data_IF_160871276525
#
_entry.id   IF_160871276525
#
_cell.length_a   1.000
_cell.length_b   1.000
_cell.length_c   1.000
_cell.angle_alpha   90.00
_cell.angle_beta   90.00
_cell.angle_gamma   90.00
#
_symmetry.space_group_name_H-M   'P 1'
#
loop_
_entity.id
_entity.type
_entity.pdbx_description
1 polymer ?
#
# COMPACT_ATOMS: atom_id res chain seq x y z
N UNK A 1 -11.44 -0.33 9.36
CA UNK A 1 -12.08 -1.83 9.05
C UNK A 1 -13.51 -1.25 8.38
N UNK A 2 -13.36 -1.85 6.97
CA UNK A 2 -14.43 -1.60 6.34
C UNK A 2 -15.81 -1.75 6.94
N UNK A 3 -17.10 -0.81 6.92
CA UNK A 3 -18.15 -1.18 7.62
C UNK A 3 -19.24 -2.18 6.86
N UNK A 4 -19.61 -2.91 7.50
CA UNK A 4 -20.36 -4.41 6.77
C UNK A 4 -21.35 -3.68 5.98
N UNK A 5 -22.50 -2.72 6.26
CA UNK A 5 -23.59 -2.21 5.57
C UNK A 5 -22.68 -1.73 3.83
N UNK A 6 -21.75 -1.17 4.09
CA UNK A 6 -20.99 -0.63 2.80
C UNK A 6 -20.45 -1.93 1.87
N UNK A 7 -19.80 -2.84 2.60
CA UNK A 7 -19.44 -4.28 2.40
C UNK A 7 -20.60 -4.48 1.06
N UNK A 8 -21.85 -4.89 1.93
CA UNK A 8 -23.32 -5.39 1.12
C UNK A 8 -23.51 -4.84 0.44
N UNK A 9 -23.40 -3.39 -0.26
CA UNK A 9 -23.61 -2.25 -1.05
C UNK A 9 -23.27 -2.44 -2.23
N UNK A 10 -21.58 -2.34 -1.61
CA UNK A 10 -20.54 -2.20 -3.09
C UNK A 10 -20.42 -3.77 -3.42
N UNK A 11 -21.07 -4.96 -2.82
CA UNK A 11 -20.44 -6.44 -3.73
C UNK A 11 -22.33 -7.21 -4.09
N UNK A 12 -23.33 -5.97 -4.08
CA UNK A 12 -24.74 -6.28 -5.03
C UNK A 12 -24.63 -5.77 -6.14
N UNK A 13 -24.52 -6.45 -7.16
CA UNK A 13 -25.13 -6.18 -8.48
C UNK A 13 -25.93 -5.23 -8.67
N UNK A 14 -26.77 -5.32 -7.80
CA UNK A 14 -28.06 -4.33 -8.47
C UNK A 14 -28.10 -3.48 -7.97
N UNK A 15 -27.06 -3.11 -7.43
CA UNK A 15 -26.80 -1.30 -6.58
C UNK A 15 -25.68 -0.45 -7.83
N UNK A 16 -26.56 0.48 -7.94
CA UNK A 16 -25.69 1.47 -9.10
C UNK A 16 -24.64 2.05 -8.21
N UNK A 17 -23.33 2.25 -9.64
CA UNK A 17 -22.02 2.68 -9.36
C UNK A 17 -22.10 4.13 -8.12
N UNK A 18 -23.12 4.96 -8.44
CA UNK A 18 -23.46 5.82 -7.70
C UNK A 18 -23.71 5.33 -6.35
N UNK A 19 -24.40 4.70 -6.03
CA UNK A 19 -24.63 4.55 -4.72
C UNK A 19 -23.54 3.72 -4.18
N UNK A 20 -23.08 2.58 -4.58
CA UNK A 20 -21.27 2.33 -4.16
C UNK A 20 -20.20 3.45 -3.83
N UNK A 21 -20.32 4.62 -4.66
CA UNK A 21 -19.69 5.26 -4.29
C UNK A 21 -19.58 6.05 -3.33
N UNK A 22 -21.05 6.63 -3.12
CA UNK A 22 -22.12 7.43 -2.12
C UNK A 22 -21.32 6.55 -0.69
N UNK A 23 -21.86 5.32 -0.60
CA UNK A 23 -21.55 4.10 0.95
C UNK A 23 -19.90 4.23 0.94
N UNK A 24 -19.14 4.23 0.36
CA UNK A 24 -17.77 4.56 0.42
C UNK A 24 -17.41 5.63 0.87
N UNK A 25 -17.98 6.96 0.35
CA UNK A 25 -17.92 8.14 1.14
C UNK A 25 -18.49 8.02 2.55
N UNK A 26 -19.67 7.71 2.56
CA UNK A 26 -19.47 7.86 4.15
C UNK A 26 -19.22 6.87 5.14
N UNK A 27 -18.71 5.91 4.47
CA UNK A 27 -17.78 5.09 5.61
C UNK A 27 -16.27 5.48 6.01
N UNK A 28 -16.15 6.38 4.66
CA UNK A 28 -14.81 7.24 4.49
C UNK A 28 -14.88 8.34 5.86
N UNK A 29 -15.65 9.36 5.74
CA UNK A 29 -16.35 9.80 6.78
C UNK A 29 -16.31 9.49 7.96
N UNK A 30 -16.95 8.39 7.78
CA UNK A 30 -17.03 7.62 9.25
C UNK A 30 -15.58 7.33 9.98
N UNK A 31 -14.60 6.56 9.26
CA UNK A 31 -13.63 6.36 9.59
C UNK A 31 -12.34 7.64 10.19
N UNK A 32 -12.85 8.47 9.41
CA UNK A 32 -11.95 10.29 9.70
C UNK A 32 -12.46 10.90 10.60
N UNK A 33 -13.90 10.74 10.99
CA UNK A 33 -14.56 11.41 12.22
C UNK A 33 -14.36 10.39 13.26
N UNK A 34 -13.86 9.46 12.94
CA UNK A 34 -13.55 8.34 14.47
C UNK A 34 -12.32 8.46 14.94
N UNK A 35 -11.06 8.66 13.68
CA UNK A 35 -10.21 8.50 14.03
C UNK A 35 -10.12 10.55 14.90
N UNK A 36 -10.52 11.45 14.36
CA UNK A 36 -10.40 12.40 14.87
C UNK A 36 -10.53 12.76 16.50
N UNK A 37 -12.17 11.98 16.38
CA UNK A 37 -12.89 12.01 17.64
C UNK A 37 -12.19 11.58 19.08
N UNK A 38 -11.04 10.22 18.54
CA UNK A 38 -10.28 9.87 19.54
C UNK A 38 -8.73 10.60 19.86
N UNK A 39 -9.07 11.32 18.97
CA UNK A 39 -7.30 12.78 19.09
C UNK A 39 -6.49 12.04 18.55
N UNK A 40 -6.56 11.55 17.45
CA UNK A 40 -5.34 11.38 16.31
C UNK A 40 -4.84 12.46 15.79
N UNK A 41 -3.85 12.94 15.46
CA UNK A 41 -2.76 13.85 14.84
C UNK A 41 -2.94 13.79 13.14
N UNK A 42 -2.95 12.30 12.90
CA UNK A 42 -2.58 11.70 11.80
C UNK A 42 -3.72 11.07 11.25
N UNK A 43 -4.32 11.39 10.19
CA UNK A 43 -4.98 10.23 10.04
C UNK A 43 -5.78 9.84 8.55
N UNK A 44 -5.77 8.99 7.91
CA UNK A 44 -6.82 8.72 7.00
C UNK A 44 -8.46 7.99 7.09
N UNK A 45 -8.57 7.40 5.82
CA UNK A 45 -9.89 7.24 5.30
C UNK A 45 -10.05 5.65 5.74
N UNK A 46 -8.93 4.96 6.13
CA UNK A 46 -8.71 3.40 6.32
C UNK A 46 -8.97 2.56 5.04
N UNK A 47 -8.47 3.52 3.54
CA UNK A 47 -8.41 2.65 2.57
C UNK A 47 -9.81 1.40 2.53
N UNK A 48 -11.04 2.76 2.62
CA UNK A 48 -12.64 2.10 2.57
C UNK A 48 -12.61 1.77 0.89
N UNK A 49 -12.33 2.98 0.35
CA UNK A 49 -12.37 3.50 -1.39
C UNK A 49 -12.31 2.17 -1.87
N UNK A 50 -10.38 1.23 -1.49
CA UNK A 50 -10.11 0.76 -2.50
C UNK A 50 -10.62 -0.82 -2.45
N UNK A 51 -10.44 -1.36 -3.71
CA UNK A 51 -10.89 -2.99 -3.38
C UNK A 51 -10.01 -3.89 -2.50
N UNK A 52 -8.71 -3.71 -2.66
CA UNK A 52 -7.47 -4.59 -1.78
C UNK A 52 -6.45 -3.85 -2.07
N UNK A 53 -5.77 -3.54 -1.42
CA UNK A 53 -4.21 -3.01 -1.06
C UNK A 53 -3.43 -3.62 -2.40
N UNK A 54 -3.21 -5.01 -2.91
CA UNK A 54 -2.09 -5.34 -4.25
C UNK A 54 -3.39 -5.22 -5.32
N UNK A 55 -4.86 -5.20 -5.26
CA UNK A 55 -5.50 -5.48 -6.59
C UNK A 55 -5.84 -3.84 -7.12
N UNK A 56 -5.75 -2.98 -5.90
CA UNK A 56 -5.99 -1.59 -6.54
C UNK A 56 -4.68 -1.22 -7.45
N UNK A 57 -3.42 -1.12 -7.49
CA UNK A 57 -2.48 -0.81 -8.00
C UNK A 57 -2.63 -1.51 -9.57
N UNK A 58 -2.47 -2.24 -9.44
CA UNK A 58 -2.33 -3.73 -10.36
C UNK A 58 -3.29 -3.40 -11.35
N UNK A 59 -4.62 -2.71 -11.25
CA UNK A 59 -5.82 -2.41 -12.17
C UNK A 59 -5.47 -1.23 -13.07
N UNK A 60 -4.40 -0.73 -12.60
CA UNK A 60 -4.05 1.13 -13.09
C UNK A 60 -2.29 1.04 -13.93
N UNK A 61 -2.00 -0.02 -13.58
CA UNK A 61 -0.47 -0.15 -14.15
C UNK A 61 -0.69 -0.81 -15.30
N UNK A 62 0.35 -0.86 -16.01
CA UNK A 62 0.19 -1.25 -17.83
C UNK A 62 1.35 -2.69 -17.11
N UNK A 63 1.48 -3.73 -17.76
CA UNK A 63 2.43 -4.47 -17.99
C UNK A 63 1.61 -6.05 -16.95
N UNK A 64 0.47 -5.48 -16.22
CA UNK A 64 -0.50 -6.26 -15.43
C UNK A 64 -1.55 -7.42 -16.28
N UNK A 65 -1.93 -7.99 -15.95
CA UNK A 65 -2.66 -9.10 -16.37
C UNK A 65 -3.21 -10.05 -15.06
N UNK A 66 -4.37 -9.92 -14.46
CA UNK A 66 -4.98 -10.83 -13.53
C UNK A 66 -4.79 -12.35 -13.96
N UNK A 67 -4.16 -13.16 -13.07
CA UNK A 67 -4.59 -14.35 -13.30
C UNK A 67 -5.19 -15.23 -12.78
N UNK A 68 -5.79 -14.77 -11.67
CA UNK A 68 -6.87 -15.64 -11.06
C UNK A 68 -7.13 -15.18 -9.34
N UNK A 69 -7.32 -15.82 -8.17
CA UNK A 69 -7.75 -15.90 -6.96
C UNK A 69 -7.21 -16.81 -6.71
N UNK A 70 -5.66 -16.07 -5.41
CA UNK A 70 -5.22 -17.28 -4.80
C UNK A 70 -5.64 -16.91 -3.06
N UNK A 71 -5.24 -18.01 -2.64
CA UNK A 71 -5.28 -17.61 -1.05
C UNK A 71 -4.64 -17.01 -0.55
N UNK A 72 -4.43 -16.26 0.29
CA UNK A 72 -4.12 -15.67 1.50
C UNK A 72 -3.76 -16.42 2.77
N UNK A 73 -3.74 -15.57 3.50
CA UNK A 73 -3.31 -15.69 4.90
C UNK A 73 -4.72 -15.97 5.43
N UNK A 74 -5.38 -16.62 6.43
CA UNK A 74 -6.88 -16.53 7.17
C UNK A 74 -7.81 -16.50 6.73
N UNK A 75 -7.83 -17.56 5.19
CA UNK A 75 -8.91 -17.89 4.59
C UNK A 75 -9.45 -16.42 3.62
N UNK A 76 -8.54 -15.71 3.57
CA UNK A 76 -8.60 -14.67 2.86
C UNK A 76 -8.44 -14.54 1.41
N UNK A 77 -8.58 -14.24 0.05
CA UNK A 77 -8.41 -13.90 -1.16
C UNK A 77 -8.27 -12.71 -1.95
N UNK A 78 -7.42 -12.79 -2.40
CA UNK A 78 -7.09 -11.63 -3.31
C UNK A 78 -7.07 -12.21 -5.03
N UNK A 79 -7.09 -11.48 -5.88
CA UNK A 79 -6.64 -11.78 -7.75
C UNK A 79 -5.45 -11.53 -7.78
N UNK A 80 -4.80 -12.78 -8.04
CA UNK A 80 -3.24 -12.46 -8.23
C UNK A 80 -3.25 -12.44 -9.57
N UNK A 81 -1.84 -11.45 -10.28
CA UNK A 81 -1.51 -10.88 -11.48
C UNK A 81 -0.63 -11.78 -11.96
N UNK A 82 -0.30 -11.36 -12.77
CA UNK A 82 1.12 -11.74 -13.46
C UNK A 82 1.58 -10.59 -14.41
N UNK A 83 2.56 -10.69 -14.84
CA UNK A 83 3.54 -9.21 -15.23
C UNK A 83 4.02 -9.78 -16.89
N UNK A 84 3.33 -9.23 -18.04
CA UNK A 84 3.48 -9.69 -19.30
C UNK A 84 3.96 -9.02 -20.16
N UNK A 85 4.31 -7.59 -19.44
CA UNK A 85 5.19 -6.51 -20.47
C UNK A 85 5.66 -5.88 -19.46
N UNK A 86 6.14 -4.57 -20.04
CA UNK A 86 6.73 -3.94 -19.14
C UNK A 86 5.47 -2.70 -18.47
N UNK A 87 6.34 -3.14 -17.11
CA UNK A 87 5.42 -1.88 -16.11
C UNK A 87 5.38 -0.89 -16.10
N UNK A 88 4.57 -0.09 -16.26
CA UNK A 88 4.21 1.28 -16.07
C UNK A 88 2.99 2.04 -15.61
N UNK A 89 3.23 3.32 -15.24
CA UNK A 89 2.51 4.31 -14.36
C UNK A 89 1.46 5.00 -15.41
N UNK A 90 0.10 4.27 -15.46
CA UNK A 90 -1.05 5.17 -16.40
C UNK A 90 -1.38 6.83 -15.63
N UNK A 91 -1.76 6.52 -14.65
CA UNK A 91 -2.47 8.00 -13.90
C UNK A 91 -2.52 7.51 -12.13
N UNK A 92 -2.63 8.60 -12.03
CA UNK A 92 -2.87 8.30 -9.95
C UNK A 92 -3.80 7.85 -9.60
N UNK A 93 -3.76 6.97 -9.27
CA UNK A 93 -5.58 5.88 -9.16
C UNK A 93 -5.66 6.02 -7.44
N UNK A 94 -5.10 7.06 -6.79
CA UNK A 94 -4.91 7.40 -5.36
C UNK A 94 -5.39 8.97 -5.56
N UNK A 95 -5.30 9.50 -6.72
CA UNK A 95 -6.00 11.04 -6.70
C UNK A 95 -7.20 11.62 -5.99
N UNK A 96 -8.40 10.86 -6.20
CA UNK A 96 -9.37 10.99 -5.77
C UNK A 96 -9.49 10.93 -4.56
N UNK A 97 -8.99 9.88 -3.78
CA UNK A 97 -9.29 9.13 -2.56
C UNK A 97 -8.27 10.11 -1.81
N UNK A 98 -7.14 10.61 -2.22
CA UNK A 98 -6.54 11.70 -1.50
C UNK A 98 -7.50 13.02 -1.45
N UNK A 99 -7.92 13.87 -2.56
CA UNK A 99 -8.21 14.70 -2.45
C UNK A 99 -10.03 14.57 -1.52
N UNK A 100 -10.64 13.69 -1.44
CA UNK A 100 -11.88 13.54 -0.97
C UNK A 100 -11.45 13.36 0.77
N UNK A 101 -10.52 12.79 1.37
CA UNK A 101 -9.68 13.09 2.90
C UNK A 101 -9.22 14.25 2.92
N UNK A 102 -8.50 15.12 1.87
CA UNK A 102 -8.18 15.98 2.16
C UNK A 102 -8.99 17.03 2.69
N UNK A 103 -10.44 16.97 1.48
CA UNK A 103 -11.53 18.33 1.64
C UNK A 103 -12.10 17.79 3.22
N UNK A 104 -12.47 16.80 3.64
CA UNK A 104 -13.21 16.05 4.62
C UNK A 104 -12.19 15.57 6.33
N UNK A 105 -11.04 16.61 6.51
CA UNK A 105 -10.35 16.26 7.35
C UNK A 105 -9.15 18.05 7.59
N UNK A 106 -9.53 18.46 8.91
CA UNK A 106 -8.12 19.13 8.95
C UNK A 106 -7.15 19.03 9.88
N UNK A 107 -6.92 17.49 10.01
CA UNK A 107 -5.81 17.08 10.46
C UNK A 107 -4.56 16.81 9.28
N UNK A 108 -3.05 16.39 9.62
CA UNK A 108 -2.56 16.07 8.88
C UNK A 108 -2.67 14.27 8.19
N UNK A 109 -2.17 14.10 6.91
CA UNK A 109 -2.66 12.94 6.47
C UNK A 109 -1.51 12.01 5.96
N UNK A 110 -1.23 10.85 6.43
CA UNK A 110 -0.38 10.00 5.56
C UNK A 110 -1.45 9.09 4.76
N UNK A 111 -0.62 9.03 3.87
CA UNK A 111 -1.07 8.36 2.46
C UNK A 111 -0.66 6.73 2.12
N UNK A 112 -1.41 6.00 2.26
CA UNK A 112 -0.70 4.49 2.31
C UNK A 112 -0.68 4.12 0.68
N UNK A 113 0.40 3.53 0.27
CA UNK A 113 0.75 2.99 -0.97
C UNK A 113 1.75 1.89 -0.88
N UNK A 114 0.84 0.97 -1.68
CA UNK A 114 1.71 -0.59 -2.09
C UNK A 114 3.32 -0.65 -2.30
N UNK A 115 4.01 -0.96 -1.90
CA UNK A 115 5.49 -0.68 -2.18
C UNK A 115 6.03 -1.87 -3.04
N UNK A 116 6.93 -1.58 -3.79
CA UNK A 116 6.88 -2.25 -4.74
C UNK A 116 7.41 -3.71 -5.02
N UNK A 117 8.28 -4.07 -3.51
CA UNK A 117 8.92 -5.36 -3.12
C UNK A 117 7.38 -6.18 -3.17
N UNK A 118 6.53 -5.48 -2.38
CA UNK A 118 5.15 -6.62 -2.45
C UNK A 118 4.48 -6.66 -3.49
N UNK A 119 4.85 -5.58 -4.69
CA UNK A 119 4.07 -5.99 -5.87
C UNK A 119 4.52 -6.83 -7.18
N UNK A 120 5.80 -7.03 -6.54
CA UNK A 120 6.84 -7.93 -7.48
C UNK A 120 6.20 -9.03 -7.06
N UNK A 121 6.55 -9.23 -5.20
CA UNK A 121 6.38 -10.57 -4.43
C UNK A 121 5.22 -11.63 -4.76
N UNK A 122 4.30 -10.66 -4.63
CA UNK A 122 2.46 -11.15 -4.79
C UNK A 122 2.43 -11.29 -6.29
N UNK A 123 3.06 -11.01 -7.45
CA UNK A 123 2.83 -11.15 -8.54
C UNK A 123 3.61 -12.48 -9.39
N UNK A 124 3.06 -12.82 -10.37
CA UNK A 124 4.12 -13.97 -11.27
C UNK A 124 4.92 -13.08 -12.13
N UNK A 125 6.14 -13.22 -12.63
CA UNK A 125 6.85 -12.78 -13.61
C UNK A 125 7.09 -13.48 -14.81
N UNK A 126 6.32 -12.83 -15.72
CA UNK A 126 6.37 -13.92 -16.89
C UNK A 126 7.29 -12.88 -17.94
N UNK A 127 7.76 -11.90 -17.76
CA UNK A 127 8.57 -10.97 -18.53
C UNK A 127 9.87 -10.18 -17.82
N UNK A 128 10.32 -9.86 -16.93
CA UNK A 128 11.45 -9.67 -16.40
C UNK A 128 12.43 -11.01 -16.24
N UNK A 129 13.65 -10.35 -16.26
CA UNK A 129 14.98 -11.47 -16.33
C UNK A 129 15.18 -12.01 -14.71
N UNK A 130 14.54 -11.49 -13.80
CA UNK A 130 15.05 -11.66 -12.43
C UNK A 130 13.65 -10.59 -11.74
N UNK A 131 13.40 -10.89 -9.93
CA UNK A 131 12.68 -10.57 -9.21
C UNK A 131 13.15 -9.44 -9.27
N UNK A 132 14.66 -9.25 -8.98
CA UNK A 132 15.12 -7.60 -8.63
C UNK A 132 15.02 -6.66 -9.76
N UNK A 133 15.16 -7.03 -11.14
CA UNK A 133 14.82 -6.60 -12.16
C UNK A 133 12.91 -5.90 -12.24
N UNK A 134 12.22 -6.92 -11.66
CA UNK A 134 10.78 -6.71 -11.73
C UNK A 134 10.69 -5.76 -10.52
N UNK A 135 11.15 -5.98 -9.36
CA UNK A 135 11.01 -4.88 -8.08
C UNK A 135 11.88 -3.77 -8.38
N UNK A 136 13.00 -3.34 -8.80
CA UNK A 136 13.53 -2.25 -9.47
C UNK A 136 12.62 -1.54 -10.55
N UNK A 137 12.38 -1.93 -11.47
CA UNK A 137 11.30 -1.55 -12.14
C UNK A 137 9.88 -1.29 -11.71
N UNK A 138 8.95 -1.64 -11.01
CA UNK A 138 7.91 -1.39 -10.19
C UNK A 138 8.16 -0.06 -9.58
N UNK A 139 9.72 -0.29 -8.91
CA UNK A 139 9.70 0.86 -7.88
C UNK A 139 10.18 2.57 -8.98
N UNK A 140 10.48 2.64 -9.93
CA UNK A 140 11.26 3.75 -11.05
C UNK A 140 9.79 3.81 -11.46
N UNK A 141 9.18 3.34 -12.01
CA UNK A 141 8.05 3.38 -13.38
C UNK A 141 6.74 3.54 -12.57
N UNK A 142 6.44 3.25 -11.34
CA UNK A 142 5.33 3.01 -10.94
C UNK A 142 5.01 3.81 -9.77
N UNK A 143 6.14 3.15 -8.44
CA UNK A 143 5.76 4.02 -7.10
C UNK A 143 5.99 4.88 -7.29
N UNK A 144 7.17 5.49 -7.97
CA UNK A 144 8.10 6.52 -7.75
C UNK A 144 7.06 7.97 -7.76
N UNK A 145 6.22 7.66 -9.73
CA UNK A 145 5.75 8.83 -9.86
C UNK A 145 4.18 8.86 -9.19
N UNK A 146 3.56 7.17 -8.70
CA UNK A 146 2.33 7.85 -8.06
C UNK A 146 2.84 8.85 -6.76
N UNK A 147 3.98 8.57 -6.30
CA UNK A 147 4.19 9.71 -4.61
C UNK A 147 4.66 11.00 -5.37
N UNK A 148 5.32 10.99 -6.39
CA UNK A 148 5.43 12.14 -6.65
C UNK A 148 4.18 12.93 -7.20
N UNK A 149 3.28 12.56 -7.76
CA UNK A 149 2.38 12.74 -8.01
C UNK A 149 1.38 13.28 -6.59
N UNK A 150 1.48 12.31 -5.14
CA UNK A 150 0.44 12.42 -4.34
C UNK A 150 1.09 13.74 -3.25
N UNK A 151 2.06 13.97 -3.31
CA UNK A 151 3.38 15.09 -3.27
C UNK A 151 2.76 16.31 -3.97
N UNK A 152 3.02 16.34 -5.23
CA UNK A 152 2.38 17.35 -6.02
C UNK A 152 0.94 17.42 -5.67
N UNK A 153 -0.39 17.31 -5.38
CA UNK A 153 -1.54 17.08 -4.82
C UNK A 153 -1.44 17.60 -3.02
N UNK A 154 -0.06 17.50 -2.14
CA UNK A 154 -0.02 18.32 -1.02
C UNK A 154 0.03 16.82 -0.13
N UNK A 155 -0.22 15.84 -0.63
CA UNK A 155 0.51 14.63 0.45
C UNK A 155 1.85 15.09 1.37
N UNK A 156 2.03 15.13 2.30
CA UNK A 156 3.00 15.50 3.21
C UNK A 156 4.01 14.21 3.81
N UNK A 157 3.00 13.14 4.19
CA UNK A 157 3.07 11.93 4.39
C UNK A 157 2.59 10.80 4.00
N UNK A 158 4.00 9.95 3.44
CA UNK A 158 3.66 8.82 2.63
C UNK A 158 4.09 7.85 3.36
N UNK A 159 2.87 6.85 3.18
CA UNK A 159 3.29 5.18 4.05
C UNK A 159 3.70 4.35 2.84
N UNK A 160 4.72 3.30 3.05
CA UNK A 160 4.96 2.59 1.96
C UNK A 160 4.33 0.97 2.73
N UNK A 161 3.73 0.51 2.12
CA UNK A 161 3.30 -0.80 2.52
C UNK A 161 4.22 -1.83 1.92
N UNK A 162 5.16 -2.23 2.71
CA UNK A 162 5.35 -3.58 2.55
C UNK A 162 5.37 -4.75 3.55
N UNK A 163 3.95 -5.59 2.91
CA UNK A 163 3.97 -6.53 4.51
C UNK A 163 4.50 -7.79 3.77
N UNK A 164 5.12 -8.24 2.54
CA UNK A 164 6.01 -8.84 1.97
C UNK A 164 8.09 -8.96 2.14
N UNK A 165 8.02 -7.59 2.95
CA UNK A 165 9.15 -7.46 3.14
C UNK A 165 10.14 -8.61 4.30
N UNK A 166 9.29 -8.78 4.76
CA UNK A 166 9.87 -9.99 5.90
C UNK A 166 9.78 -11.51 5.85
N UNK A 167 9.11 -11.42 4.90
CA UNK A 167 9.10 -13.15 4.14
C UNK A 167 10.03 -13.91 3.61
N UNK A 168 11.05 -12.84 3.24
CA UNK A 168 12.32 -13.50 2.43
C UNK A 168 13.42 -12.59 2.61
N UNK A 169 13.67 -13.31 4.22
CA UNK A 169 15.15 -12.87 5.00
C UNK A 169 16.63 -12.36 4.08
N UNK A 170 16.60 -13.18 2.98
CA UNK A 170 17.91 -13.22 2.14
C UNK A 170 18.18 -12.27 1.16
N UNK A 171 16.69 -11.03 1.09
CA UNK A 171 16.03 -10.29 -0.03
C UNK A 171 16.06 -9.46 0.28
N UNK A 172 17.09 -8.91 1.34
CA UNK A 172 16.37 -7.49 2.00
C UNK A 172 17.42 -6.43 1.65
N UNK A 173 18.34 -6.49 0.65
CA UNK A 173 19.19 -5.48 0.09
C UNK A 173 18.23 -5.33 -1.02
N UNK A 174 17.83 -5.65 -2.11
CA UNK A 174 16.85 -5.50 -3.10
C UNK A 174 15.10 -4.52 -2.56
N UNK A 175 15.13 -5.16 -1.50
CA UNK A 175 13.73 -5.00 -1.01
C UNK A 175 14.54 -2.93 0.09
N UNK A 176 15.71 -3.10 0.34
CA UNK A 176 16.11 -1.68 1.15
C UNK A 176 15.98 -0.51 -0.65
N UNK A 177 16.72 -0.84 -1.57
CA UNK A 177 17.16 -0.57 -2.83
C UNK A 177 15.36 -0.19 -3.47
N UNK A 178 15.02 -0.90 -3.31
CA UNK A 178 13.16 -0.64 -3.92
C UNK A 178 12.81 1.05 -3.52
N UNK A 179 12.75 0.65 -1.90
CA UNK A 179 12.36 2.01 -1.24
C UNK A 179 12.84 3.37 -1.22
N UNK A 180 14.25 2.77 -1.54
CA UNK A 180 15.21 4.09 -1.60
C UNK A 180 15.18 4.52 -3.30
N UNK A 181 14.84 3.63 -4.18
CA UNK A 181 14.03 4.53 -5.37
C UNK A 181 13.05 4.73 -5.71
N UNK A 182 11.86 4.27 -5.03
CA UNK A 182 10.48 4.37 -4.71
C UNK A 182 10.62 6.04 -4.53
N UNK A 183 11.22 6.58 -3.63
CA UNK A 183 11.22 8.17 -3.13
C UNK A 183 12.24 8.94 -2.90
N UNK A 184 13.01 8.08 -4.21
CA UNK A 184 14.54 9.35 -4.95
C UNK A 184 14.26 10.62 -5.42
N UNK A 185 14.51 11.41 -4.49
CA UNK A 185 14.43 12.97 -5.20
C UNK A 185 13.26 13.72 -5.40
N UNK A 186 12.18 12.93 -4.25
CA UNK A 186 11.03 13.65 -3.76
C UNK A 186 10.90 14.14 -1.83
N UNK A 187 10.82 15.04 -1.85
CA UNK A 187 10.54 16.03 -0.90
C UNK A 187 8.90 15.64 0.14
N UNK A 188 9.31 14.88 1.24
CA UNK A 188 8.08 14.36 2.06
C UNK A 188 8.32 13.32 2.94
N UNK A 189 7.87 13.15 4.28
CA UNK A 189 7.81 12.54 5.15
C UNK A 189 7.51 10.69 4.72
N UNK A 190 8.65 9.86 4.73
CA UNK A 190 8.18 8.62 4.46
C UNK A 190 8.21 7.31 5.44
N UNK A 191 7.01 7.34 5.60
CA UNK A 191 6.94 5.75 6.40
C UNK A 191 7.28 3.99 5.96
N UNK A 192 8.06 3.63 6.51
CA UNK A 192 7.75 2.28 6.08
C UNK A 192 6.90 1.46 7.08
N UNK A 193 5.64 0.63 6.42
CA UNK A 193 5.41 -0.32 7.12
C UNK A 193 4.94 -1.64 6.69
N UNK A 194 5.69 -2.98 7.69
CA UNK A 194 5.62 -3.94 7.13
C UNK A 194 5.17 -5.04 8.48
N UNK A 195 3.89 -5.26 8.32
CA UNK A 195 3.07 -5.65 9.37
C UNK A 195 3.25 -7.60 9.57
N UNK A 196 2.81 -8.08 7.89
CA UNK A 196 3.25 -9.11 8.13
C UNK A 196 3.85 -10.08 7.84
N UNK A 197 4.54 -10.80 8.58
CA UNK A 197 5.89 -11.49 8.50
C UNK A 197 5.24 -12.74 9.08
N UNK A 198 5.45 -14.07 8.28
CA UNK A 198 5.93 -15.80 9.21
C UNK A 198 6.71 -15.45 10.21
N UNK A 199 8.39 -14.52 10.54
CA UNK A 199 9.26 -14.51 10.95
C UNK A 199 9.52 -12.97 11.86
N UNK A 200 10.25 -12.64 12.73
CA UNK A 200 11.13 -11.78 13.65
C UNK A 200 11.61 -10.60 12.60
N UNK A 201 11.76 -9.39 13.04
CA UNK A 201 12.23 -8.32 11.93
C UNK A 201 13.56 -8.17 12.22
N UNK A 202 14.49 -9.54 12.65
CA UNK A 202 15.72 -9.26 12.66
C UNK A 202 16.62 -9.37 11.23
N UNK A 203 15.68 -9.79 9.85
CA UNK A 203 16.46 -9.54 8.84
C UNK A 203 16.44 -7.55 8.39
N UNK A 204 15.07 -7.36 8.86
CA UNK A 204 14.71 -5.67 8.46
C UNK A 204 15.70 -5.08 9.44
N UNK A 205 15.80 -5.28 10.72
CA UNK A 205 16.79 -4.40 11.67
C UNK A 205 17.79 -3.54 11.42
N UNK A 206 18.88 -4.13 10.45
CA UNK A 206 20.30 -4.39 10.03
C UNK A 206 19.90 -2.80 8.81
N UNK A 207 18.85 -3.22 8.10
CA UNK A 207 18.79 -2.09 6.89
C UNK A 207 18.07 -0.80 7.32
N UNK A 208 17.18 -0.78 8.73
CA UNK A 208 16.82 0.46 8.62
C UNK A 208 17.70 1.95 8.50
N UNK A 209 18.40 1.50 9.38
CA UNK A 209 19.03 2.71 9.21
C UNK A 209 19.63 3.44 7.59
N UNK A 210 19.86 2.44 6.53
CA UNK A 210 19.73 2.48 5.27
C UNK A 210 18.71 3.07 4.14
N UNK A 211 17.36 2.27 4.59
CA UNK A 211 16.65 3.30 4.08
C UNK A 211 15.86 4.34 4.41
N UNK A 212 15.18 5.30 3.37
CA UNK A 212 15.01 6.68 3.53
C UNK A 212 13.79 6.30 3.60
N UNK A 213 13.91 6.49 5.21
CA UNK A 213 12.06 6.42 5.80
C UNK A 213 12.62 7.18 7.69
N UNK A 214 11.61 8.08 7.88
CA UNK A 214 11.82 8.61 9.20
C UNK A 214 11.01 7.92 10.31
N UNK A 215 10.24 6.69 9.43
CA UNK A 215 9.52 6.11 10.59
C UNK A 215 8.85 4.55 9.66
N UNK A 216 8.89 3.75 10.81
CA UNK A 216 8.85 2.33 10.84
C UNK A 216 7.04 1.85 11.58
N UNK A 217 6.22 1.34 11.37
CA UNK A 217 5.22 0.93 11.39
C UNK A 217 5.24 -0.45 11.48
N UNK A 218 5.52 -1.36 12.57
CA UNK A 218 5.50 -2.78 12.83
C UNK A 218 4.89 -3.30 13.29
N UNK A 219 4.21 -4.41 12.93
CA UNK A 219 2.83 -5.31 13.83
C UNK A 219 4.20 -6.21 14.94
N UNK A 220 3.20 -5.73 16.38
CA UNK A 220 3.42 -6.39 17.54
C UNK A 220 2.73 -7.29 18.07
N UNK A 221 1.01 -6.85 17.53
CA UNK A 221 -0.18 -7.41 18.14
C UNK A 221 -0.45 -8.56 18.32
N UNK A 222 0.49 -9.45 17.24
CA UNK A 222 0.53 -11.03 17.01
C UNK A 222 1.68 -11.97 17.61
N UNK A 223 2.64 -10.53 17.81
CA UNK A 223 3.94 -11.26 18.02
C UNK A 223 4.35 -11.01 19.45
N UNK A 224 5.25 -11.89 20.07
CA UNK A 224 5.47 -11.82 21.58
C UNK A 224 6.08 -10.50 21.77
N UNK A 225 6.34 -10.13 23.01
CA UNK A 225 7.15 -8.77 23.18
C UNK A 225 8.88 -8.13 22.57
N UNK A 226 9.36 -9.78 22.40
CA UNK A 226 10.61 -10.35 22.04
C UNK A 226 11.40 -9.28 21.09
N UNK A 227 10.04 -9.09 19.89
CA UNK A 227 10.49 -7.79 18.89
C UNK A 227 10.85 -6.11 19.27
N UNK A 228 10.57 -6.03 20.73
CA UNK A 228 10.72 -5.04 21.12
C UNK A 228 12.21 -4.23 21.65
N UNK A 229 12.89 -5.58 21.34
CA UNK A 229 14.88 -5.30 21.60
C UNK A 229 14.90 -5.08 20.30
N UNK A 230 14.66 -4.58 19.34
CA UNK A 230 15.16 -4.02 17.95
C UNK A 230 16.07 -3.08 17.80
#
# INVERSE_FOLDING_TARGET
KKPADMLKKVKDPNVSDEEKIKARNEAALLNIKTLEDIGLDIVYDGEVRRVEMYEEPVRYVDGFEFAGRVRSWDNKYYNKARVVGPVAFKQNFHAEEFNFVKDNSNRELKVPVTGAYTLADWSYDEHYKSKDELVLALARNVVRPLVKDLVGLGAKIIQIDEPAATTHPAEMDIFRESINESVKGIDAKFVVHACFSGNDYKALAPQMPEIKAEQYTLEFANRDTWNTGL
#
